data_IF_156818602367
#
_entry.id   IF_156818602367
#
_cell.length_a   1.000
_cell.length_b   1.000
_cell.length_c   1.000
_cell.angle_alpha   90.00
_cell.angle_beta   90.00
_cell.angle_gamma   90.00
#
_symmetry.space_group_name_H-M   'P 1'
#
loop_
_entity.id
_entity.type
_entity.pdbx_description
1 polymer ?
#
# COMPACT_ATOMS: atom_id res chain seq x y z
N UNK A 1 10.13 13.76 -11.15
CA UNK A 1 8.93 14.51 -10.50
C UNK A 1 8.72 15.42 -9.61
N UNK A 2 7.52 16.29 -9.53
CA UNK A 2 7.24 16.86 -8.69
C UNK A 2 7.09 16.10 -7.05
N UNK A 3 6.82 14.91 -7.14
CA UNK A 3 6.29 13.77 -6.08
C UNK A 3 8.04 12.87 -5.41
N UNK A 4 9.09 13.24 -6.13
CA UNK A 4 10.17 12.60 -5.51
C UNK A 4 10.14 11.24 -5.74
N UNK A 5 8.83 10.73 -6.62
CA UNK A 5 8.90 9.53 -6.15
C UNK A 5 9.57 8.48 -7.88
N UNK A 6 10.38 8.07 -7.90
CA UNK A 6 11.07 7.46 -8.91
C UNK A 6 10.86 6.09 -9.39
N UNK A 7 10.64 5.48 -8.52
CA UNK A 7 10.79 3.62 -8.96
C UNK A 7 8.46 3.70 -8.82
N UNK A 8 8.46 2.60 -9.63
CA UNK A 8 7.16 1.80 -9.67
C UNK A 8 7.09 0.90 -9.04
N UNK A 9 5.80 0.70 -8.53
CA UNK A 9 5.56 -0.62 -7.54
C UNK A 9 6.09 -2.41 -8.63
N UNK A 10 6.54 -3.23 -8.00
CA UNK A 10 6.22 -3.16 -6.96
C UNK A 10 7.75 -2.88 -5.98
N UNK A 11 8.20 -1.69 -6.19
CA UNK A 11 9.40 -1.71 -5.40
C UNK A 11 8.86 -0.58 -4.65
N UNK A 12 8.80 -0.61 -2.91
CA UNK A 12 8.06 0.04 -2.22
C UNK A 12 8.12 1.50 -1.94
N UNK A 13 9.25 2.00 -2.70
CA UNK A 13 9.52 3.79 -2.73
C UNK A 13 8.36 4.54 -2.63
N UNK A 14 7.28 4.48 -3.40
CA UNK A 14 5.91 5.16 -3.19
C UNK A 14 5.63 5.03 -2.15
N UNK A 15 5.42 3.93 -1.05
CA UNK A 15 4.42 3.75 -0.01
C UNK A 15 5.69 4.32 1.57
N UNK A 16 7.09 3.78 0.92
CA UNK A 16 7.88 4.57 2.56
C UNK A 16 8.20 5.97 2.29
N UNK A 17 7.62 6.23 1.05
CA UNK A 17 8.11 8.23 0.72
C UNK A 17 7.03 8.64 0.81
N UNK A 18 5.35 7.59 1.67
CA UNK A 18 4.76 8.64 2.01
C UNK A 18 4.47 8.71 3.22
N UNK A 19 4.66 7.83 3.81
CA UNK A 19 5.30 7.13 5.25
C UNK A 19 6.06 8.48 5.75
N UNK A 20 7.22 8.56 5.03
CA UNK A 20 8.07 9.36 5.53
C UNK A 20 7.34 10.82 5.61
N UNK A 21 6.80 11.03 4.17
CA UNK A 21 6.32 12.90 4.44
C UNK A 21 5.22 12.88 5.23
N UNK A 22 4.30 11.87 6.02
CA UNK A 22 3.65 12.38 6.86
C UNK A 22 3.92 11.98 8.56
N UNK A 23 5.36 11.46 8.43
CA UNK A 23 5.87 11.61 9.76
C UNK A 23 5.82 10.17 10.60
N UNK A 24 4.76 9.25 10.03
CA UNK A 24 4.48 8.09 10.34
C UNK A 24 4.95 6.76 10.27
N UNK A 25 5.38 5.65 11.04
CA UNK A 25 6.27 4.80 10.96
C UNK A 25 5.67 4.00 9.98
N UNK A 26 6.04 3.03 8.92
CA UNK A 26 5.39 1.77 8.52
C UNK A 26 4.60 0.88 8.57
N UNK A 27 4.98 0.30 10.30
CA UNK A 27 4.44 -1.00 10.76
C UNK A 27 2.81 0.23 11.22
N UNK A 28 2.96 1.43 11.31
CA UNK A 28 1.57 1.72 11.51
C UNK A 28 0.86 2.72 10.42
N UNK A 29 1.16 2.42 8.96
CA UNK A 29 0.48 2.79 8.05
C UNK A 29 -0.24 1.50 7.26
N UNK A 30 -1.24 1.53 6.56
CA UNK A 30 -1.98 0.17 5.88
C UNK A 30 -2.22 0.67 4.54
N UNK A 31 -2.08 0.06 3.14
CA UNK A 31 -2.36 0.28 1.81
C UNK A 31 -3.59 -0.88 1.55
N UNK A 32 -4.73 0.06 1.32
CA UNK A 32 -5.53 -0.77 0.35
C UNK A 32 -5.07 -0.66 -1.03
N UNK A 33 -4.97 -1.95 -2.08
CA UNK A 33 -4.73 -2.14 -3.04
C UNK A 33 -5.04 -3.11 -3.88
N UNK A 34 -5.50 -2.64 -5.33
CA UNK A 34 -6.38 -3.55 -6.11
C UNK A 34 -5.54 -4.34 -6.95
N UNK A 35 -4.10 -4.26 -7.09
CA UNK A 35 -2.99 -5.03 -7.69
C UNK A 35 -2.34 -6.13 -6.91
N UNK A 36 -1.89 -6.89 -7.23
CA UNK A 36 -0.35 -7.56 -6.72
C UNK A 36 0.58 -6.81 -6.57
N UNK A 37 1.15 -6.40 -7.44
CA UNK A 37 2.63 -5.44 -7.01
C UNK A 37 2.47 -4.10 -6.32
N UNK A 38 1.12 -3.69 -5.91
CA UNK A 38 0.97 -3.12 -4.87
C UNK A 38 0.64 -3.91 -3.28
N UNK A 39 0.59 -4.60 -3.63
CA UNK A 39 0.46 -5.73 -2.18
C UNK A 39 1.85 -5.88 -2.14
N UNK A 40 3.24 -5.95 -3.15
CA UNK A 40 3.91 -6.95 -2.81
C UNK A 40 5.05 -5.28 -2.31
N UNK A 41 4.25 -4.23 -2.94
CA UNK A 41 5.18 -2.93 -2.66
C UNK A 41 4.36 -2.49 -0.87
N UNK A 42 3.76 -3.01 -0.59
CA UNK A 42 3.47 -2.32 0.89
C UNK A 42 4.04 -3.38 1.50
N UNK A 43 4.61 -4.67 1.67
CA UNK A 43 4.96 -5.73 2.16
C UNK A 43 6.40 -5.44 2.19
N UNK A 44 7.20 -4.90 1.45
CA UNK A 44 8.33 -4.18 1.04
C UNK A 44 8.80 -3.18 1.81
N UNK A 45 7.50 -2.14 1.86
CA UNK A 45 7.91 -1.21 2.66
C UNK A 45 7.87 -1.02 3.79
N UNK A 46 7.25 -2.68 4.77
CA UNK A 46 7.10 -2.83 6.26
C UNK A 46 5.64 -2.25 6.57
N UNK A 47 4.78 -2.69 5.55
CA UNK A 47 3.33 -2.41 5.80
C UNK A 47 2.33 -3.12 5.85
N UNK A 48 1.13 -3.33 6.53
CA UNK A 48 0.07 -3.90 5.99
C UNK A 48 -0.82 -3.57 5.15
N UNK A 49 -1.50 -4.57 4.55
CA UNK A 49 -1.89 -4.35 3.25
C UNK A 49 -3.52 -4.78 3.31
N UNK A 50 -4.29 -4.40 2.27
CA UNK A 50 -5.96 -4.86 2.36
C UNK A 50 -5.88 -4.72 0.83
N UNK A 51 -6.14 -5.98 0.42
CA UNK A 51 -6.68 -6.49 -1.03
C UNK A 51 -8.00 -5.54 -1.52
N UNK A 52 -8.40 -5.27 -2.65
CA UNK A 52 -9.16 -4.84 -2.42
C UNK A 52 -9.85 -5.53 -3.94
N UNK A 53 -10.58 -6.59 -4.01
CA UNK A 53 -10.97 -7.08 -4.99
C UNK A 53 -11.12 -8.90 -4.68
N UNK A 54 -11.80 -9.53 -5.88
CA UNK A 54 -11.98 -10.81 -5.66
C UNK A 54 -10.84 -11.79 -6.12
N UNK A 55 -9.94 -10.98 -6.96
CA UNK A 55 -8.61 -11.39 -7.53
C UNK A 55 -7.47 -12.61 -6.22
N UNK A 56 -7.25 -14.06 -6.42
CA UNK A 56 -6.45 -14.51 -6.15
C UNK A 56 -4.86 -14.17 -5.88
N UNK A 57 -4.45 -13.20 -6.91
CA UNK A 57 -3.69 -12.58 -6.83
C UNK A 57 -3.08 -11.62 -5.74
N UNK A 58 -3.85 -11.43 -5.14
CA UNK A 58 -4.34 -10.36 -4.21
C UNK A 58 -4.43 -11.09 -2.35
N UNK A 59 -4.11 -12.72 -2.76
CA UNK A 59 -3.80 -13.71 -1.29
C UNK A 59 -2.71 -13.38 -0.38
N UNK A 60 -1.84 -12.37 -1.26
CA UNK A 60 -1.03 -11.67 -0.12
C UNK A 60 -1.42 -10.89 0.41
N UNK A 61 -2.10 -9.92 0.70
CA UNK A 61 -2.33 -8.94 1.75
C UNK A 61 -2.59 -9.78 3.14
N UNK A 62 -2.40 -8.67 4.06
CA UNK A 62 -2.67 -9.03 5.38
C UNK A 62 -4.87 -9.48 5.35
N UNK A 63 -5.59 -9.25 4.63
CA UNK A 63 -6.70 -9.32 4.48
C UNK A 63 -7.48 -8.34 3.03
N UNK A 64 -8.28 -9.27 2.80
CA UNK A 64 -9.06 -9.21 0.88
C UNK A 64 -10.57 -8.50 1.39
N UNK A 65 -11.11 -7.43 0.39
CA UNK A 65 -12.34 -7.21 0.32
C UNK A 65 -12.29 -7.16 -0.67
N UNK A 66 -13.72 -7.20 -0.75
CA UNK A 66 -14.57 -7.06 -2.13
C UNK A 66 -14.20 -5.58 -2.97
N UNK A 67 -13.94 -5.98 -3.94
CA UNK A 67 -13.41 -4.29 -4.58
C UNK A 67 -14.83 -3.42 -5.57
N UNK A 68 -14.70 -2.82 -6.26
CA UNK A 68 -15.62 -2.14 -6.24
C UNK A 68 -15.37 -1.45 -7.47
N UNK A 69 -16.22 -0.75 -8.75
CA UNK A 69 -15.31 0.13 -9.76
C UNK A 69 -14.64 1.75 -9.51
N UNK A 70 -13.87 1.60 -10.44
CA UNK A 70 -13.30 2.92 -9.49
C UNK A 70 -12.06 2.98 -8.91
N UNK A 71 -12.03 1.95 -7.62
CA UNK A 71 -11.13 2.12 -6.77
C UNK A 71 -10.16 1.63 -7.32
N UNK A 72 -8.60 2.19 -7.20
CA UNK A 72 -7.36 1.85 -7.27
C UNK A 72 -6.91 1.80 -6.12
N UNK A 73 -6.12 2.54 -4.88
CA UNK A 73 -5.78 2.26 -3.86
C UNK A 73 -5.61 3.32 -2.56
N UNK A 74 -4.99 2.95 -1.46
CA UNK A 74 -5.27 3.78 -0.65
C UNK A 74 -4.28 3.76 0.29
N UNK A 75 -3.82 4.84 1.30
CA UNK A 75 -2.85 4.58 1.89
C UNK A 75 -3.18 5.23 3.33
N UNK A 76 -3.82 4.93 4.43
CA UNK A 76 -3.54 5.32 5.62
C UNK A 76 -2.67 5.23 6.66
N UNK A 77 -2.19 6.05 7.03
CA UNK A 77 -1.52 6.13 8.29
C UNK A 77 -1.56 7.17 9.10
N UNK A 78 -1.55 6.15 10.65
CA UNK A 78 -1.87 6.60 11.58
C UNK A 78 -1.16 6.88 12.73
N UNK A 79 -0.38 7.95 13.61
CA UNK A 79 0.93 7.56 14.78
C UNK A 79 0.19 6.62 15.81
N UNK A 80 0.76 6.22 16.36
CA UNK A 80 0.22 5.13 17.64
C UNK A 80 1.29 5.47 18.65
N UNK A 81 0.59 5.96 19.92
CA UNK A 81 1.50 6.50 21.00
C UNK A 81 1.59 5.14 22.14
#
# INVERSE_FOLDING_TARGET
DGTGVSRPKPDPEVFSKGAEAVGVRPENCVVFEDAAAGIEAAARAGMRSVGVGGSPLLAGATMQLNGFEGFTFEMLCKEID
#
